data_IF_422462943000
#
_entry.id   IF_422462943000
#
_cell.length_a   1.000
_cell.length_b   1.000
_cell.length_c   1.000
_cell.angle_alpha   90.00
_cell.angle_beta   90.00
_cell.angle_gamma   90.00
#
_symmetry.space_group_name_H-M   'P 1'
#
loop_
_entity.id
_entity.type
_entity.pdbx_description
1 polymer ?
#
# COMPACT_ATOMS: atom_id res chain seq x y z
N UNK A 1 -1.39 5.65 -21.57
CA UNK A 1 -1.62 4.77 -20.74
C UNK A 1 -3.18 5.23 -20.31
N UNK A 2 -4.30 4.61 -20.28
CA UNK A 2 -5.66 4.99 -20.07
C UNK A 2 -5.98 5.01 -18.71
N UNK A 3 -6.03 6.06 -18.01
CA UNK A 3 -6.62 6.69 -16.65
C UNK A 3 -7.64 5.77 -15.81
N UNK A 4 -8.49 5.72 -16.67
CA UNK A 4 -9.37 4.64 -16.42
C UNK A 4 -9.15 2.93 -16.38
N UNK A 5 -8.31 2.41 -16.74
CA UNK A 5 -8.23 0.95 -16.68
C UNK A 5 -7.52 0.87 -15.25
N UNK A 6 -7.15 1.10 -14.17
CA UNK A 6 -6.85 1.14 -13.27
C UNK A 6 -7.70 1.35 -11.63
N UNK A 7 -8.74 2.02 -12.34
CA UNK A 7 -9.48 2.46 -10.59
C UNK A 7 -9.67 0.93 -9.79
N UNK A 8 -9.67 1.09 -8.91
CA UNK A 8 -9.93 0.35 -7.76
C UNK A 8 -11.87 0.43 -7.36
N UNK A 9 -12.21 -0.88 -7.64
CA UNK A 9 -13.29 -1.39 -7.52
C UNK A 9 -14.14 -1.06 -5.93
N UNK A 10 -15.33 -1.20 -5.49
CA UNK A 10 -16.10 -1.50 -4.59
C UNK A 10 -15.77 -2.70 -4.48
N UNK A 11 -15.56 -3.73 -4.94
CA UNK A 11 -15.85 -5.36 -4.98
C UNK A 11 -14.34 -5.80 -4.16
N UNK A 12 -13.27 -4.50 -4.78
CA UNK A 12 -11.76 -5.01 -4.51
C UNK A 12 -11.60 -4.56 -3.08
N UNK A 13 -12.35 -3.04 -2.47
CA UNK A 13 -12.35 -2.71 -1.28
C UNK A 13 -13.19 -4.53 -0.35
N UNK A 14 -13.80 -4.53 -0.44
CA UNK A 14 -14.64 -5.42 0.36
C UNK A 14 -13.95 -6.47 0.62
N UNK A 15 -13.15 -6.67 0.05
CA UNK A 15 -12.16 -8.21 -0.52
C UNK A 15 -10.63 -7.30 0.62
N UNK A 16 -10.19 -6.58 0.44
CA UNK A 16 -9.41 -5.76 1.41
C UNK A 16 -9.74 -5.99 2.93
N UNK A 17 -10.95 -5.48 2.78
CA UNK A 17 -11.54 -4.94 4.52
C UNK A 17 -12.15 -6.64 5.09
N UNK A 18 -12.22 -7.16 4.21
CA UNK A 18 -12.32 -9.14 4.50
C UNK A 18 -10.93 -9.60 4.90
N UNK A 19 -10.28 -9.57 4.41
CA UNK A 19 -8.86 -9.98 4.61
C UNK A 19 -8.16 -9.64 5.85
N UNK A 20 -8.36 -7.89 5.95
CA UNK A 20 -8.21 -7.50 7.09
C UNK A 20 -8.91 -7.82 8.27
N UNK A 21 -10.02 -8.08 8.08
CA UNK A 21 -10.67 -8.93 9.57
C UNK A 21 -10.06 -10.28 9.52
N UNK A 22 -9.63 -10.89 8.96
CA UNK A 22 -9.60 -12.30 8.29
C UNK A 22 -7.93 -12.66 9.47
N UNK A 23 -7.08 -11.29 9.00
CA UNK A 23 -6.39 -11.46 9.69
C UNK A 23 -6.45 -11.24 11.23
N UNK A 24 -6.97 -10.33 11.57
CA UNK A 24 -7.15 -9.93 12.87
C UNK A 24 -8.31 -11.33 14.04
N UNK A 25 -8.70 -12.23 13.15
CA UNK A 25 -9.82 -13.51 13.56
C UNK A 25 -8.56 -14.85 13.89
N UNK A 26 -7.43 -14.66 12.93
CA UNK A 26 -6.45 -15.59 13.05
C UNK A 26 -5.88 -16.29 14.22
N UNK A 27 -5.43 -15.03 15.55
CA UNK A 27 -5.16 -15.26 16.78
C UNK A 27 -5.97 -16.33 17.76
N UNK A 28 -7.48 -15.88 17.82
CA UNK A 28 -8.31 -16.08 18.38
C UNK A 28 -8.53 -18.11 17.96
N UNK A 29 -9.01 -17.95 16.94
CA UNK A 29 -9.12 -19.19 15.56
C UNK A 29 -8.27 -20.31 16.29
N UNK A 30 -6.70 -20.04 16.40
CA UNK A 30 -5.66 -20.61 16.38
C UNK A 30 -5.62 -20.84 18.16
N UNK A 31 -5.91 -20.19 18.84
CA UNK A 31 -6.14 -20.20 20.28
C UNK A 31 -6.84 -21.31 20.42
N UNK A 32 -8.16 -21.70 20.26
CA UNK A 32 -8.96 -22.58 19.99
C UNK A 32 -9.10 -24.01 19.41
N UNK A 33 -7.95 -24.19 18.53
CA UNK A 33 -7.12 -25.49 18.25
C UNK A 33 -6.72 -26.63 19.61
N UNK A 34 -6.08 -26.17 20.36
CA UNK A 34 -6.30 -27.26 21.83
C UNK A 34 -7.11 -27.61 22.37
N UNK A 35 -8.07 -27.19 21.81
CA UNK A 35 -9.44 -27.56 22.63
C UNK A 35 -10.06 -28.20 21.81
N UNK A 36 -10.28 -28.41 20.18
CA UNK A 36 -10.43 -29.61 19.38
C UNK A 36 -9.44 -31.16 19.58
N UNK A 37 -8.09 -30.41 19.91
CA UNK A 37 -7.75 -31.60 19.95
C UNK A 37 -8.21 -32.08 21.59
N UNK A 38 -8.20 -31.45 22.69
CA UNK A 38 -8.57 -32.28 24.11
C UNK A 38 -10.14 -32.99 24.03
N UNK A 39 -10.87 -32.39 23.05
CA UNK A 39 -12.18 -32.84 22.78
C UNK A 39 -12.05 -34.44 22.54
N UNK A 40 -10.88 -34.51 21.65
CA UNK A 40 -10.70 -36.12 20.79
C UNK A 40 -10.08 -37.02 22.03
N UNK A 41 -9.30 -36.42 22.54
CA UNK A 41 -8.53 -37.22 23.68
C UNK A 41 -9.61 -37.54 24.93
N UNK A 42 -10.59 -36.59 25.10
CA UNK A 42 -11.59 -37.02 26.26
C UNK A 42 -12.35 -37.60 25.73
N UNK A 43 -12.68 -37.88 23.97
CA UNK A 43 -13.56 -39.37 23.37
C UNK A 43 -12.51 -40.36 23.41
N UNK A 44 -11.23 -40.46 24.10
CA UNK A 44 -10.56 -42.16 23.99
C UNK A 44 -9.69 -41.94 22.58
N UNK A 45 -9.25 -40.58 22.03
CA UNK A 45 -8.40 -40.95 21.00
C UNK A 45 -7.35 -40.48 20.86
N UNK A 46 -6.10 -41.02 20.40
CA UNK A 46 -4.62 -40.47 20.46
C UNK A 46 -4.55 -39.41 19.68
N UNK A 47 -4.11 -38.53 20.67
CA UNK A 47 -4.16 -36.66 19.91
C UNK A 47 -3.08 -36.89 18.78
N UNK A 48 -3.36 -36.35 17.54
CA UNK A 48 -2.43 -35.44 16.74
C UNK A 48 -1.72 -34.28 17.22
N UNK A 49 0.06 -34.34 16.19
CA UNK A 49 0.70 -33.12 16.55
C UNK A 49 0.61 -32.10 15.78
N UNK A 50 0.15 -30.38 15.83
CA UNK A 50 0.05 -29.61 14.79
C UNK A 50 1.63 -29.22 15.31
N UNK A 51 2.19 -28.79 14.47
CA UNK A 51 3.94 -28.29 14.75
C UNK A 51 2.98 -26.51 14.42
N UNK A 52 3.38 -26.17 15.43
CA UNK A 52 3.71 -24.64 15.74
C UNK A 52 4.37 -23.86 14.44
N UNK A 53 3.61 -23.02 13.49
CA UNK A 53 4.67 -22.20 12.71
C UNK A 53 4.21 -20.48 13.01
N UNK A 54 5.63 -20.38 12.83
CA UNK A 54 6.36 -18.62 13.08
C UNK A 54 5.58 -18.51 11.77
N UNK A 55 5.00 -18.14 11.00
CA UNK A 55 4.62 -17.39 9.95
C UNK A 55 3.48 -17.04 10.56
N UNK A 56 2.55 -17.47 11.63
CA UNK A 56 1.41 -16.81 12.12
C UNK A 56 1.65 -15.74 13.09
N UNK A 57 2.82 -15.90 13.39
CA UNK A 57 3.00 -14.43 14.28
C UNK A 57 3.21 -13.11 13.58
N UNK A 58 3.32 -13.39 12.18
CA UNK A 58 3.37 -12.07 11.13
C UNK A 58 1.65 -11.48 11.25
N UNK A 59 0.52 -11.85 11.46
CA UNK A 59 -0.66 -11.74 11.10
C UNK A 59 -0.75 -10.23 11.81
N UNK A 60 -0.81 -9.92 13.25
CA UNK A 60 -1.20 -8.84 13.72
C UNK A 60 -0.20 -7.65 13.17
N UNK A 61 0.94 -7.84 13.25
CA UNK A 61 2.45 -7.04 12.06
C UNK A 61 0.89 -6.50 11.03
N UNK A 62 0.57 -7.58 9.88
CA UNK A 62 -0.16 -7.42 8.60
C UNK A 62 -1.32 -6.64 8.73
N UNK A 63 -2.22 -7.17 9.64
CA UNK A 63 -3.61 -6.31 10.25
C UNK A 63 -3.02 -4.86 10.50
N UNK A 64 -1.98 -4.21 11.83
CA UNK A 64 -1.94 -3.10 11.33
C UNK A 64 -1.53 -2.24 10.42
N UNK A 65 -0.75 -3.11 9.42
CA UNK A 65 -0.39 -2.34 7.89
C UNK A 65 -1.73 -2.03 7.41
N UNK A 66 -2.41 -3.14 6.71
CA UNK A 66 -3.56 -2.53 6.02
C UNK A 66 -4.12 -1.73 6.58
N UNK A 67 -4.67 -1.60 7.95
CA UNK A 67 -5.17 -0.65 8.61
C UNK A 67 -4.94 0.75 8.70
N UNK A 68 -3.47 0.75 8.51
CA UNK A 68 -2.35 1.99 8.88
C UNK A 68 -2.01 2.33 7.30
N UNK A 69 -2.45 1.58 6.09
CA UNK A 69 -1.96 2.08 5.08
C UNK A 69 -2.42 3.28 4.33
N UNK A 70 -4.12 3.48 4.76
CA UNK A 70 -4.85 4.86 4.42
C UNK A 70 -3.67 6.45 5.11
N UNK A 71 -3.34 6.15 6.33
CA UNK A 71 -3.29 7.12 6.86
C UNK A 71 -1.38 7.48 6.46
N UNK A 72 -0.94 6.06 5.72
CA UNK A 72 0.67 6.14 5.17
C UNK A 72 0.14 7.03 3.93
N UNK A 73 -0.66 6.57 3.33
CA UNK A 73 -1.12 7.27 1.78
C UNK A 73 -1.66 8.71 1.90
N UNK A 74 -2.15 9.28 2.84
CA UNK A 74 -2.93 10.10 3.43
C UNK A 74 -1.69 11.08 3.46
N UNK A 75 -0.40 10.69 4.63
CA UNK A 75 0.66 11.43 4.32
C UNK A 75 1.58 11.75 3.08
N UNK A 76 1.67 10.69 2.23
CA UNK A 76 2.58 10.79 1.11
C UNK A 76 1.78 12.05 -0.15
N UNK A 77 -0.10 11.65 0.24
CA UNK A 77 -0.28 12.45 -0.33
C UNK A 77 -0.32 14.38 -0.17
N UNK A 78 -0.49 14.32 1.08
CA UNK A 78 -0.48 15.76 1.67
C UNK A 78 1.41 16.09 1.27
N UNK A 79 2.07 15.45 1.53
CA UNK A 79 3.62 15.91 0.44
C UNK A 79 3.88 16.12 -0.58
N UNK A 80 2.94 15.52 -1.19
CA UNK A 80 2.96 15.24 -2.70
C UNK A 80 2.14 16.74 -3.08
N UNK A 81 0.40 16.99 -2.55
CA UNK A 81 -0.23 18.43 -2.97
C UNK A 81 1.08 19.51 -2.45
N UNK A 82 1.72 19.69 -1.21
CA UNK A 82 2.69 20.78 -1.11
C UNK A 82 3.54 21.07 -2.33
N UNK A 83 4.19 20.00 -2.56
CA UNK A 83 5.35 19.58 -3.61
C UNK A 83 4.64 20.03 -5.01
N UNK A 84 4.07 19.74 -5.26
CA UNK A 84 3.23 19.79 -6.82
C UNK A 84 2.66 21.62 -6.82
N UNK A 85 1.76 22.26 -5.95
CA UNK A 85 1.93 23.58 -5.31
C UNK A 85 2.90 24.47 -5.59
N UNK A 86 4.40 24.27 -4.96
CA UNK A 86 5.33 24.86 -4.78
C UNK A 86 6.01 24.81 -6.22
N UNK A 87 5.95 23.67 -6.99
CA UNK A 87 7.09 23.43 -8.38
C UNK A 87 5.50 24.37 -9.30
N UNK A 88 4.15 24.19 -9.35
CA UNK A 88 3.02 25.02 -10.01
C UNK A 88 3.43 26.65 -9.78
N UNK A 89 3.62 26.97 -8.54
CA UNK A 89 4.24 28.42 -8.32
C UNK A 89 5.33 28.35 -8.56
N UNK A 90 6.42 28.09 -9.08
CA UNK A 90 7.50 28.29 -9.25
C UNK A 90 8.04 28.47 -10.65
N UNK A 91 6.96 27.74 -11.41
CA UNK A 91 6.73 27.51 -12.73
C UNK A 91 6.06 28.85 -13.13
N UNK A 92 5.09 28.96 -12.55
CA UNK A 92 4.31 30.34 -12.76
C UNK A 92 5.38 31.64 -12.84
N UNK A 93 6.19 31.78 -11.53
CA UNK A 93 6.95 32.70 -11.70
C UNK A 93 8.04 32.86 -12.31
N UNK A 94 9.22 31.45 -13.11
CA UNK A 94 9.58 31.48 -14.01
C UNK A 94 9.36 32.36 -15.45
N UNK A 95 8.01 31.82 -15.38
CA UNK A 95 6.81 31.90 -17.00
C UNK A 95 6.71 33.73 -16.69
N UNK A 96 6.33 34.17 -15.48
CA UNK A 96 6.10 35.81 -15.39
C UNK A 96 7.60 36.77 -15.53
N UNK A 97 8.58 35.96 -14.50
CA UNK A 97 10.40 36.44 -15.13
C UNK A 97 10.61 36.70 -16.34
N UNK A 98 10.40 35.91 -17.64
CA UNK A 98 10.58 35.06 -18.91
C UNK A 98 9.92 36.25 -19.51
N UNK A 99 8.60 36.79 -19.17
CA UNK A 99 7.67 37.72 -19.79
C UNK A 99 7.65 39.16 -19.69
N UNK A 100 9.01 39.39 -18.73
CA UNK A 100 9.08 40.36 -18.20
C UNK A 100 10.64 40.59 -18.88
N UNK A 101 11.02 39.97 -18.79
CA UNK A 101 12.92 40.23 -19.51
C UNK A 101 13.07 39.38 -20.79
N UNK A 102 13.44 37.81 -21.04
CA UNK A 102 13.78 37.45 -22.41
C UNK A 102 13.32 35.90 -22.16
N UNK A 103 13.21 34.88 -22.78
CA UNK A 103 13.69 33.98 -23.23
C UNK A 103 14.59 32.83 -23.44
N UNK A 104 15.42 34.04 -23.50
CA UNK A 104 17.07 33.72 -23.94
C UNK A 104 17.81 34.33 -22.59
N UNK A 105 17.12 35.02 -21.78
CA UNK A 105 17.88 35.25 -19.88
C UNK A 105 18.57 34.03 -19.73
N UNK A 106 19.73 34.13 -19.20
CA UNK A 106 20.75 33.39 -18.18
C UNK A 106 19.85 33.37 -17.10
N UNK A 107 19.89 32.02 -17.08
CA UNK A 107 19.64 31.41 -16.02
C UNK A 107 20.38 31.92 -14.19
N UNK A 108 21.31 31.68 -14.63
CA UNK A 108 22.31 32.15 -13.69
C UNK A 108 22.38 34.09 -13.10
N UNK A 109 21.82 34.95 -14.22
CA UNK A 109 21.87 36.26 -14.06
C UNK A 109 20.88 36.27 -13.48
N UNK A 110 19.08 35.69 -13.42
CA UNK A 110 18.19 35.62 -12.78
C UNK A 110 18.33 36.17 -11.60
N UNK A 111 17.58 37.06 -10.64
CA UNK A 111 16.92 37.29 -9.11
C UNK A 111 16.54 36.44 -8.69
N UNK A 112 17.11 35.26 -7.77
CA UNK A 112 16.08 34.38 -7.22
C UNK A 112 15.37 34.78 -6.15
N UNK A 113 15.87 35.80 -5.80
CA UNK A 113 14.46 36.50 -4.46
C UNK A 113 13.24 36.87 -5.35
N UNK A 114 13.47 36.76 -6.43
CA UNK A 114 11.74 37.34 -7.42
C UNK A 114 10.98 35.73 -7.14
N UNK A 115 11.75 34.72 -6.68
CA UNK A 115 10.43 33.90 -6.50
C UNK A 115 9.85 33.20 -5.46
N UNK A 116 8.84 33.26 -4.96
CA UNK A 116 8.35 32.64 -3.44
C UNK A 116 8.89 31.53 -2.66
N UNK A 117 9.61 30.76 -3.71
CA UNK A 117 10.06 29.67 -2.74
C UNK A 117 11.70 29.81 -2.04
N UNK A 118 12.59 31.41 -2.65
CA UNK A 118 13.06 31.95 -2.20
C UNK A 118 13.07 32.11 -0.57
N UNK A 119 12.11 32.28 -0.47
CA UNK A 119 11.51 32.60 0.98
C UNK A 119 10.56 31.38 2.02
N UNK A 120 11.16 30.16 1.85
CA UNK A 120 10.79 28.82 2.26
C UNK A 120 11.47 28.97 3.61
N UNK A 121 10.61 28.88 4.53
CA UNK A 121 10.74 28.77 5.64
C UNK A 121 11.41 27.43 6.42
N UNK A 122 11.44 26.71 5.59
CA UNK A 122 12.63 25.61 5.61
C UNK A 122 13.32 25.04 4.16
N UNK A 123 14.17 24.43 3.84
CA UNK A 123 14.89 24.20 3.42
C UNK A 123 15.96 22.44 3.96
N UNK A 124 15.52 21.99 2.46
CA UNK A 124 16.39 20.39 2.79
C UNK A 124 18.27 20.45 3.07
N UNK A 125 18.63 21.57 2.43
CA UNK A 125 19.85 21.29 2.53
C UNK A 125 20.58 22.92 3.34
N UNK A 126 20.35 23.55 2.19
CA UNK A 126 21.51 25.18 2.28
C UNK A 126 20.23 26.36 1.59
N UNK A 127 19.89 27.42 2.26
CA UNK A 127 19.62 28.29 1.60
C UNK A 127 19.87 28.31 -0.12
N UNK A 128 19.21 29.05 -0.63
CA UNK A 128 19.38 29.11 -1.92
C UNK A 128 20.40 30.42 -2.33
N UNK A 129 21.22 30.13 -3.16
CA UNK A 129 22.11 31.45 -3.69
C UNK A 129 21.78 31.77 -5.05
N UNK A 130 21.02 31.48 -5.60
CA UNK A 130 20.35 31.06 -7.33
C UNK A 130 19.29 30.45 -7.33
N UNK A 131 18.95 30.66 -8.69
CA UNK A 131 17.69 29.88 -9.35
C UNK A 131 18.14 28.25 -9.92
N UNK A 132 19.54 27.81 -9.72
CA UNK A 132 19.17 26.42 -9.77
C UNK A 132 19.42 25.97 -8.43
N UNK A 133 19.59 26.44 -7.33
CA UNK A 133 19.74 26.09 -6.20
C UNK A 133 18.15 25.84 -5.98
N UNK A 134 16.85 26.68 -5.81
CA UNK A 134 15.63 26.85 -6.11
C UNK A 134 15.14 25.25 -7.14
N UNK A 135 15.75 25.52 -7.99
CA UNK A 135 15.43 24.07 -8.90
C UNK A 135 15.57 22.49 -7.93
N UNK A 136 17.13 22.95 -7.36
CA UNK A 136 17.56 21.47 -6.56
C UNK A 136 16.77 21.24 -5.42
N UNK A 137 16.08 22.56 -4.97
CA UNK A 137 15.20 22.12 -3.61
C UNK A 137 13.76 21.66 -4.06
N UNK A 138 13.47 21.84 -5.07
CA UNK A 138 12.43 21.18 -5.68
C UNK A 138 12.99 20.00 -5.81
N UNK A 139 14.02 19.44 -6.43
CA UNK A 139 14.50 17.77 -6.58
C UNK A 139 14.71 17.55 -5.27
N UNK A 140 14.75 17.84 -4.06
CA UNK A 140 15.10 17.35 -3.24
C UNK A 140 13.68 17.10 -2.55
N UNK A 141 12.86 17.95 -2.61
CA UNK A 141 11.54 17.46 -1.81
C UNK A 141 10.71 16.62 -2.66
N UNK A 142 10.83 16.46 -4.11
CA UNK A 142 10.59 15.04 -4.96
C UNK A 142 10.90 13.97 -4.67
N UNK A 143 12.43 13.85 -4.17
CA UNK A 143 13.27 12.60 -3.64
C UNK A 143 12.48 12.07 -2.04
N UNK A 144 12.27 13.13 -1.51
CA UNK A 144 11.45 12.62 -0.40
C UNK A 144 10.09 11.76 -0.40
N UNK A 145 9.18 12.67 -1.23
CA UNK A 145 7.90 12.09 -1.89
C UNK A 145 8.49 10.60 -2.56
N UNK A 146 9.15 10.33 -3.43
CA UNK A 146 9.67 9.22 -3.62
C UNK A 146 9.96 8.09 -2.77
N UNK A 147 10.84 8.42 -1.80
CA UNK A 147 11.16 8.07 -0.63
C UNK A 147 9.67 7.42 0.28
N UNK A 148 8.84 8.03 -0.05
CA UNK A 148 7.52 7.83 0.91
C UNK A 148 6.63 7.13 -0.10
N UNK A 149 6.64 7.02 -1.19
CA UNK A 149 6.01 6.07 -2.33
C UNK A 149 6.78 5.14 -2.41
N UNK A 150 8.26 4.66 -2.18
CA UNK A 150 8.92 3.78 -2.17
C UNK A 150 8.63 2.83 -1.02
N UNK A 151 8.19 3.21 0.43
CA UNK A 151 8.11 3.04 1.66
C UNK A 151 6.30 2.00 1.41
N UNK A 152 6.00 2.62 0.65
CA UNK A 152 3.93 1.99 0.51
C UNK A 152 4.70 1.20 -0.52
N UNK A 153 5.73 1.01 -1.21
CA UNK A 153 5.73 -0.45 -2.32
C UNK A 153 6.00 -1.46 -2.09
N UNK A 154 7.49 -1.30 -0.85
CA UNK A 154 8.02 -2.14 -0.06
C UNK A 154 6.82 -2.77 0.83
N UNK A 155 5.63 -2.32 1.60
CA UNK A 155 4.66 -2.96 2.36
C UNK A 155 3.60 -3.51 1.96
N UNK A 156 3.48 -3.04 0.25
CA UNK A 156 2.80 -3.90 -0.45
C UNK A 156 3.24 -5.23 -0.89
N UNK A 157 4.22 -4.72 -1.13
CA UNK A 157 5.29 -6.26 -1.53
C UNK A 157 5.34 -7.28 -0.57
N UNK A 158 5.73 -7.11 0.80
CA UNK A 158 5.72 -7.85 1.90
C UNK A 158 4.89 -8.53 1.91
N UNK A 159 3.56 -7.75 2.27
CA UNK A 159 1.96 -8.21 2.64
C UNK A 159 1.66 -9.34 1.66
N UNK A 160 2.32 -9.10 0.29
CA UNK A 160 2.03 -10.13 -0.82
C UNK A 160 2.65 -11.73 -0.35
N UNK A 161 4.01 -11.45 -0.16
CA UNK A 161 4.52 -12.64 0.05
C UNK A 161 4.37 -13.39 1.26
N UNK A 162 4.14 -12.56 2.21
CA UNK A 162 3.43 -12.87 3.91
C UNK A 162 2.09 -13.36 4.21
N UNK A 163 1.29 -12.63 2.82
CA UNK A 163 -0.07 -13.74 2.95
C UNK A 163 0.01 -14.83 1.76
N UNK A 164 1.15 -15.28 1.17
CA UNK A 164 0.74 -16.57 0.42
C UNK A 164 1.69 -17.85 1.49
N UNK A 165 2.37 -16.90 2.30
CA UNK A 165 2.74 -18.23 3.35
C UNK A 165 1.89 -18.83 4.37
N UNK A 166 0.93 -17.47 4.41
CA UNK A 166 -0.32 -17.67 5.59
C UNK A 166 -1.31 -18.35 5.48
N UNK A 167 -1.31 -18.63 3.68
CA UNK A 167 -2.66 -19.20 2.70
C UNK A 167 -2.36 -20.87 2.99
N UNK A 168 -1.00 -21.26 3.32
CA UNK A 168 -0.47 -22.52 3.33
C UNK A 168 -0.73 -22.44 4.62
N UNK A 169 0.13 -21.63 5.59
CA UNK A 169 -0.17 -22.42 6.89
C UNK A 169 -1.72 -23.02 7.54
N UNK A 170 -2.73 -22.07 7.05
CA UNK A 170 -3.98 -21.70 7.49
C UNK A 170 -4.60 -23.01 7.08
N UNK A 171 -4.54 -23.34 5.66
CA UNK A 171 -4.91 -24.60 4.83
C UNK A 171 -4.24 -25.42 5.66
N UNK A 172 -3.13 -25.65 5.95
CA UNK A 172 -2.93 -26.72 6.77
C UNK A 172 -2.90 -27.09 8.12
N UNK A 173 -3.55 -26.74 8.83
CA UNK A 173 -3.44 -26.24 10.16
C UNK A 173 -5.20 -26.52 10.11
N UNK A 174 -5.79 -26.22 9.24
CA UNK A 174 -7.26 -26.61 9.15
C UNK A 174 -7.67 -27.65 8.70
N UNK A 175 -7.20 -28.55 7.91
CA UNK A 175 -7.17 -30.05 7.26
C UNK A 175 -6.20 -30.62 8.30
N UNK A 176 -5.83 -29.99 9.13
CA UNK A 176 -5.22 -31.20 10.06
C UNK A 176 -6.14 -32.15 10.59
N UNK A 177 -5.85 -33.38 10.50
CA UNK A 177 -6.27 -34.46 11.88
C UNK A 177 -6.22 -34.48 13.03
N UNK A 178 -7.23 -34.49 13.99
CA UNK A 178 -7.22 -34.30 15.07
C UNK A 178 -6.82 -35.12 15.83
N UNK A 179 -6.47 -36.80 15.70
CA UNK A 179 -6.11 -37.51 15.88
C UNK A 179 -5.19 -38.56 14.87
N UNK A 180 -4.34 -39.36 15.47
CA UNK A 180 -3.68 -40.23 14.97
C UNK A 180 -4.66 -41.50 14.33
N UNK A 181 -5.40 -41.51 15.02
CA UNK A 181 -6.48 -43.19 14.48
C UNK A 181 -6.97 -42.84 13.33
N UNK A 182 -7.73 -41.55 13.10
CA UNK A 182 -8.54 -41.32 11.92
C UNK A 182 -8.09 -40.59 11.16
N UNK A 183 -8.16 -40.19 10.07
CA UNK A 183 -8.18 -39.12 9.44
C UNK A 183 -8.93 -37.88 9.47
N UNK A 184 -10.45 -38.32 9.71
CA UNK A 184 -11.56 -37.49 10.17
C UNK A 184 -11.66 -37.81 11.78
N UNK A 185 -12.37 -36.70 12.26
CA UNK A 185 -12.70 -35.46 11.89
C UNK A 185 -11.36 -34.48 12.08
N UNK A 186 -11.19 -33.43 10.85
CA UNK A 186 -10.20 -32.31 10.71
C UNK A 186 -10.27 -31.38 11.86
N UNK A 187 -9.25 -30.05 12.12
CA UNK A 187 -9.35 -29.46 12.84
C UNK A 187 -10.38 -28.13 12.84
N UNK A 188 -10.61 -27.60 11.32
CA UNK A 188 -11.72 -27.11 11.27
C UNK A 188 -13.53 -27.55 11.93
N UNK A 189 -13.48 -28.74 11.22
CA UNK A 189 -14.57 -30.03 11.73
C UNK A 189 -15.10 -29.87 13.29
N UNK A 190 -13.90 -30.26 14.01
CA UNK A 190 -13.86 -29.94 15.25
C UNK A 190 -14.19 -28.68 15.54
N UNK A 191 -13.69 -27.25 15.09
CA UNK A 191 -13.64 -25.74 15.70
C UNK A 191 -14.79 -25.83 15.14
N UNK A 192 -16.07 -26.08 14.22
CA UNK A 192 -17.12 -26.06 13.91
C UNK A 192 -18.21 -26.49 14.91
N UNK A 193 -17.44 -27.89 15.48
CA UNK A 193 -18.77 -28.31 16.23
C UNK A 193 -19.63 -27.71 17.31
N UNK A 194 -18.56 -26.95 18.37
CA UNK A 194 -19.49 -25.93 19.16
C UNK A 194 -19.07 -24.87 18.60
N UNK A 195 -20.35 -23.51 18.86
CA UNK A 195 -20.06 -22.08 18.60
C UNK A 195 -18.95 -21.50 19.60
N UNK A 196 -18.64 -21.79 20.37
CA UNK A 196 -17.45 -20.92 21.09
C UNK A 196 -15.93 -21.27 20.53
N UNK A 197 -16.43 -21.95 20.14
CA UNK A 197 -14.79 -22.45 19.00
C UNK A 197 -14.66 -22.87 17.21
N UNK A 198 -16.15 -21.53 17.29
CA UNK A 198 -16.43 -21.69 15.58
C UNK A 198 -15.34 -20.53 15.04
N UNK A 199 -14.56 -20.30 14.27
CA UNK A 199 -14.11 -18.83 13.99
C UNK A 199 -15.63 -18.49 13.82
N UNK A 200 -15.07 -16.80 13.75
CA UNK A 200 -15.78 -15.49 13.88
C UNK A 200 -15.52 -15.73 12.35
N UNK A 201 -16.58 -15.79 11.33
CA UNK A 201 -16.87 -15.22 9.92
C UNK A 201 -18.18 -14.31 9.68
N UNK A 202 -17.81 -13.48 8.34
CA UNK A 202 -19.01 -13.63 7.83
C UNK A 202 -19.46 -13.90 6.66
N UNK A 203 -20.26 -15.36 6.85
CA UNK A 203 -20.87 -15.79 6.08
C UNK A 203 -22.04 -16.68 5.98
N UNK A 204 -22.58 -16.77 5.63
CA UNK A 204 -23.85 -17.34 5.64
C UNK A 204 -23.58 -18.79 5.30
N UNK A 205 -23.88 -19.59 5.85
CA UNK A 205 -23.33 -20.96 6.08
C UNK A 205 -24.81 -21.71 5.56
N UNK A 206 -24.88 -22.84 4.71
CA UNK A 206 -26.22 -23.16 4.33
C UNK A 206 -26.59 -24.41 5.30
N UNK A 207 -26.19 -24.45 5.84
CA UNK A 207 -26.35 -25.76 6.96
C UNK A 207 -25.93 -25.63 8.23
N UNK A 208 -26.20 -26.32 9.20
CA UNK A 208 -25.94 -26.03 10.58
C UNK A 208 -24.67 -27.54 11.37
N UNK A 209 -24.62 -28.73 9.98
CA UNK A 209 -24.02 -29.12 10.30
C UNK A 209 -22.30 -28.84 10.04
N UNK A 210 -21.51 -29.00 11.08
CA UNK A 210 -20.13 -28.95 11.20
C UNK A 210 -19.41 -28.91 10.02
N UNK A 211 -19.16 -30.21 9.46
CA UNK A 211 -18.60 -30.67 8.40
C UNK A 211 -18.97 -29.54 7.37
N UNK A 212 -20.14 -29.53 6.85
CA UNK A 212 -20.78 -28.51 5.76
C UNK A 212 -19.83 -27.28 6.69
N UNK A 213 -20.02 -26.37 7.15
CA UNK A 213 -19.59 -24.96 7.52
C UNK A 213 -18.41 -25.01 7.34
N UNK A 214 -17.50 -26.07 7.88
CA UNK A 214 -15.98 -26.06 7.95
C UNK A 214 -15.61 -26.27 6.50
N UNK A 215 -16.12 -26.50 5.64
CA UNK A 215 -16.16 -26.99 4.57
C UNK A 215 -16.12 -25.37 3.57
N UNK A 216 -17.12 -25.15 3.47
CA UNK A 216 -17.82 -23.88 3.43
C UNK A 216 -16.46 -22.57 3.61
N UNK A 217 -16.58 -22.07 4.92
CA UNK A 217 -15.28 -21.80 5.78
C UNK A 217 -14.18 -22.05 4.99
N UNK A 218 -13.53 -22.84 4.62
CA UNK A 218 -12.59 -23.22 4.48
C UNK A 218 -11.86 -22.48 2.67
N UNK A 219 -13.27 -23.00 2.00
CA UNK A 219 -13.37 -22.62 0.75
C UNK A 219 -13.57 -21.53 0.25
N UNK A 220 -14.45 -20.25 1.12
CA UNK A 220 -14.26 -18.89 0.96
C UNK A 220 -12.75 -18.58 1.67
N UNK A 221 -12.57 -18.66 2.30
CA UNK A 221 -11.02 -18.37 2.72
C UNK A 221 -9.90 -18.70 1.64
N UNK A 222 -10.10 -19.66 1.20
CA UNK A 222 -9.60 -19.72 -0.29
C UNK A 222 -9.69 -18.68 -1.33
N UNK A 223 -10.60 -18.87 -1.42
CA UNK A 223 -11.47 -17.71 -2.41
C UNK A 223 -10.88 -16.00 -2.42
N UNK A 224 -10.97 -15.55 -0.32
CA UNK A 224 -10.62 -14.37 -0.12
C UNK A 224 -8.93 -14.14 -0.08
N UNK A 225 -8.25 -15.71 -0.42
CA UNK A 225 -6.84 -15.08 -0.40
C UNK A 225 -6.47 -14.92 -1.73
N UNK A 226 -7.20 -15.79 -2.88
CA UNK A 226 -6.90 -15.41 -4.40
C UNK A 226 -7.44 -14.09 -4.46
N UNK A 227 -8.70 -13.67 -3.88
CA UNK A 227 -9.03 -12.36 -4.60
C UNK A 227 -8.01 -11.03 -3.57
N UNK A 228 -7.36 -11.56 -2.90
CA UNK A 228 -6.77 -10.37 -2.29
C UNK A 228 -5.47 -10.45 -2.78
N UNK A 229 -4.84 -11.53 -3.36
CA UNK A 229 -3.35 -11.56 -3.99
C UNK A 229 -3.77 -11.04 -5.54
N UNK A 230 -5.02 -10.72 -5.75
CA UNK A 230 -5.10 -9.77 -7.16
C UNK A 230 -5.17 -8.37 -6.70
N UNK A 231 -5.97 -8.01 -5.58
CA UNK A 231 -6.44 -6.99 -5.10
C UNK A 231 -4.87 -5.93 -5.25
N UNK A 232 -3.80 -6.90 -4.37
CA UNK A 232 -2.61 -6.66 -3.78
C UNK A 232 -1.49 -6.48 -5.33
N UNK A 233 -1.74 -7.42 -6.01
CA UNK A 233 -0.99 -7.42 -7.27
C UNK A 233 -1.35 -5.75 -7.82
N UNK A 234 -2.27 -5.62 -8.13
CA UNK A 234 -3.05 -4.25 -8.47
C UNK A 234 -2.47 -3.57 -7.91
N UNK A 235 -2.35 -3.17 -6.55
CA UNK A 235 -1.90 -1.84 -6.07
C UNK A 235 -0.66 -1.89 -5.82
N UNK A 236 0.31 -3.41 -6.24
CA UNK A 236 1.57 -2.88 -6.28
C UNK A 236 2.26 -2.47 -7.78
N UNK A 237 0.99 -2.68 -8.84
CA UNK A 237 1.33 -2.11 -10.36
C UNK A 237 0.99 -0.91 -10.09
N UNK A 238 0.36 -0.39 -9.28
CA UNK A 238 -0.03 1.44 -8.78
C UNK A 238 0.21 1.94 -8.78
N UNK A 239 1.07 1.40 -7.35
CA UNK A 239 2.27 2.07 -6.46
C UNK A 239 3.57 2.27 -7.50
N UNK A 240 3.70 1.09 -8.19
CA UNK A 240 5.36 1.43 -9.52
C UNK A 240 4.73 1.99 -10.70
N UNK A 241 3.55 2.35 -10.82
CA UNK A 241 3.49 3.69 -11.97
C UNK A 241 3.52 5.14 -11.47
N UNK A 242 3.22 5.20 -10.20
CA UNK A 242 3.02 6.57 -9.41
C UNK A 242 4.48 6.50 -9.11
N UNK A 243 5.74 5.35 -8.46
CA UNK A 243 6.73 6.02 -8.48
C UNK A 243 7.78 6.32 -9.47
N UNK A 244 7.35 5.65 -10.86
CA UNK A 244 7.66 5.71 -12.11
C UNK A 244 7.59 7.48 -12.81
N UNK A 245 5.93 7.32 -12.17
CA UNK A 245 6.03 9.42 -12.70
C UNK A 245 6.77 10.07 -11.82
N UNK A 246 6.83 10.50 -10.56
CA UNK A 246 7.53 11.01 -9.57
C UNK A 246 9.03 10.59 -10.07
N UNK A 247 9.85 10.07 -10.50
CA UNK A 247 11.29 9.55 -11.09
C UNK A 247 11.48 10.27 -12.47
N UNK A 248 10.23 9.99 -13.00
CA UNK A 248 10.07 10.80 -14.50
C UNK A 248 10.31 12.31 -13.93
N UNK A 249 9.71 13.04 -12.93
CA UNK A 249 9.44 14.23 -12.50
C UNK A 249 11.04 14.70 -11.95
N UNK A 250 11.26 13.50 -11.43
CA UNK A 250 12.57 14.04 -10.45
C UNK A 250 14.37 14.13 -11.71
N UNK A 251 13.57 13.13 -12.50
CA UNK A 251 15.06 13.27 -13.72
C UNK A 251 15.04 14.69 -14.50
N UNK A 252 13.66 15.40 -14.80
CA UNK A 252 13.14 16.65 -15.59
C UNK A 252 13.65 17.92 -14.66
N UNK A 253 13.28 17.89 -13.26
CA UNK A 253 14.19 18.39 -12.20
C UNK A 253 15.75 18.69 -12.65
N UNK A 254 16.23 17.64 -12.30
CA UNK A 254 18.20 17.28 -12.82
C UNK A 254 18.22 17.63 -13.74
N UNK A 255 17.39 17.57 -14.85
CA UNK A 255 17.84 18.62 -16.01
C UNK A 255 17.59 20.14 -16.05
N UNK A 256 16.33 20.31 -15.11
CA UNK A 256 16.34 21.62 -15.46
C UNK A 256 17.18 22.70 -14.37
N UNK A 257 17.94 21.76 -13.48
CA UNK A 257 18.91 22.43 -12.70
C UNK A 257 20.24 23.00 -13.58
N UNK A 258 20.23 21.88 -14.55
CA UNK A 258 21.62 22.11 -15.82
C UNK A 258 21.23 23.40 -16.76
N UNK A 259 20.24 23.98 -17.14
CA UNK A 259 20.03 24.63 -18.68
C UNK A 259 20.66 25.89 -18.20
N UNK A 260 20.38 26.41 -19.24
CA UNK A 260 21.59 27.98 -19.16
C UNK A 260 20.46 28.92 -19.72
N UNK A 261 19.60 29.07 -20.23
CA UNK A 261 18.33 29.96 -20.69
C UNK A 261 17.04 29.10 -19.57
N UNK A 262 16.27 30.53 -19.58
CA UNK A 262 14.96 30.93 -18.70
C UNK A 262 14.06 30.01 -19.83
N UNK A 263 13.78 29.95 -21.06
CA UNK A 263 13.00 29.14 -22.01
C UNK A 263 12.85 27.89 -21.67
N UNK A 264 14.67 26.98 -22.02
CA UNK A 264 14.84 25.85 -21.52
C UNK A 264 14.17 25.74 -19.78
N UNK A 265 14.56 26.00 -18.97
CA UNK A 265 13.70 26.00 -17.60
C UNK A 265 12.47 25.92 -17.86
N UNK A 266 11.55 27.23 -18.26
CA UNK A 266 10.14 26.77 -18.46
C UNK A 266 9.56 25.41 -19.22
N UNK A 267 10.58 25.19 -19.87
CA UNK A 267 10.01 23.94 -20.81
C UNK A 267 10.07 22.33 -19.68
N UNK A 268 10.65 22.65 -19.02
CA UNK A 268 11.07 21.59 -18.27
C UNK A 268 10.44 21.32 -16.92
N UNK A 269 10.16 22.21 -16.30
CA UNK A 269 9.13 22.68 -15.39
C UNK A 269 7.72 22.18 -15.79
N UNK A 270 7.31 22.71 -17.09
CA UNK A 270 5.86 22.40 -17.54
C UNK A 270 5.77 20.64 -17.63
N UNK A 271 6.77 20.21 -18.14
CA UNK A 271 6.79 18.32 -18.00
C UNK A 271 6.96 18.00 -16.61
N UNK A 272 7.68 18.39 -15.97
CA UNK A 272 7.54 18.19 -14.14
C UNK A 272 6.28 18.30 -13.69
N UNK A 273 5.72 19.21 -14.12
CA UNK A 273 3.96 19.74 -13.94
C UNK A 273 2.98 18.26 -14.43
N UNK A 274 3.34 18.15 -15.59
CA UNK A 274 2.23 17.43 -16.21
C UNK A 274 2.72 15.91 -15.31
N UNK A 275 3.56 15.69 -15.42
CA UNK A 275 4.11 14.00 -14.23
C UNK A 275 3.80 14.49 -12.74
N UNK A 276 4.23 15.58 -12.35
CA UNK A 276 3.53 15.49 -10.97
C UNK A 276 2.08 15.64 -10.88
N UNK A 277 1.14 16.13 -11.38
CA UNK A 277 -0.33 16.19 -11.35
C UNK A 277 -1.18 15.23 -11.80
N UNK A 278 -0.13 14.28 -12.60
CA UNK A 278 -0.51 12.93 -13.03
C UNK A 278 -0.43 11.90 -11.62
N UNK A 279 1.15 12.42 -10.66
CA UNK A 279 0.99 10.98 -9.52
C UNK A 279 -0.40 11.24 -8.61
N UNK A 280 -0.36 13.22 -8.41
CA UNK A 280 -1.19 13.10 -7.43
C UNK A 280 -2.63 13.07 -7.39
N UNK A 281 -2.98 13.18 -9.20
CA UNK A 281 -4.30 12.47 -9.27
C UNK A 281 -4.19 10.50 -8.64
N UNK A 282 -3.02 9.97 -9.13
CA UNK A 282 -2.88 8.68 -8.47
C UNK A 282 -3.07 8.63 -7.09
N UNK A 283 -2.38 9.56 -6.04
CA UNK A 283 -2.65 9.13 -5.00
C UNK A 283 -3.96 9.65 -4.46
N UNK A 284 -4.78 10.90 -4.99
CA UNK A 284 -5.89 11.37 -4.69
C UNK A 284 -6.87 9.94 -4.45
N UNK A 285 -6.33 8.99 -5.77
CA UNK A 285 -7.62 7.74 -6.42
C UNK A 285 -7.14 6.64 -5.05
N UNK A 286 -6.19 6.55 -4.72
CA UNK A 286 -5.73 5.04 -3.88
C UNK A 286 -6.17 5.95 -2.49
N UNK A 287 -5.93 7.01 -2.16
CA UNK A 287 -6.19 7.72 -1.21
C UNK A 287 -7.96 7.61 -0.48
N UNK A 288 -8.60 8.05 -1.73
CA UNK A 288 -10.09 7.97 -1.78
C UNK A 288 -11.05 6.39 -1.57
N UNK A 289 -10.31 5.36 -2.39
CA UNK A 289 -10.40 4.13 -2.35
C UNK A 289 -10.11 3.86 -0.57
N UNK A 290 -9.02 4.03 -0.17
CA UNK A 290 -8.47 3.32 1.25
C UNK A 290 -9.52 4.18 2.55
N UNK A 291 -10.08 5.68 1.90
CA UNK A 291 -10.78 6.43 3.16
C UNK A 291 -11.76 5.73 3.68
N UNK A 292 -12.77 5.50 4.64
CA UNK A 292 -13.42 4.41 5.15
C UNK A 292 -14.75 5.48 5.06
#
# INVERSE_FOLDING_TARGET
MNRLANEFTAAQRRVFDRYTNFLGSLQPTFNSIPVAFERRRNSGHQLAVLAKDSRLKNAPFNTRYLQELWGRTEEAKRLCSTYVEDLATFARESLETTRRTSRNEPVGQVDFRLYSLSRSPTWKLFPPKDVRDLVHELFLRFDELKAAIQQLKYTITELYVESFGLKSVFTRAMDHRTCNCHPQPTVAEELFRENNTAPVWDLAYSSRDAVVRAAEYKADIAVLFDGFASVNSQMGLFIEEMYQRIEGAINELLRAKSVSRLGELNFKLGATIEGANECMAMMDHVESWLRK
#
